data_IF_853712193831
#
_entry.id   IF_853712193831
#
_cell.length_a   1.000
_cell.length_b   1.000
_cell.length_c   1.000
_cell.angle_alpha   90.00
_cell.angle_beta   90.00
_cell.angle_gamma   90.00
#
_symmetry.space_group_name_H-M   'P 1'
#
loop_
_entity.id
_entity.type
_entity.pdbx_description
1 polymer ?
#
# COMPACT_ATOMS: atom_id res chain seq x y z
N UNK A 1 -52.03 0.39 -41.21
CA UNK A 1 -51.75 -0.54 -39.81
C UNK A 1 -50.67 -0.86 -39.94
N UNK A 2 -49.74 -0.22 -39.39
CA UNK A 2 -48.16 -0.12 -39.01
C UNK A 2 -47.95 -1.10 -37.45
N UNK A 3 -47.26 -2.52 -37.48
CA UNK A 3 -47.11 -3.14 -36.82
C UNK A 3 -46.13 -2.54 -35.52
N UNK A 4 -46.76 -3.56 -34.31
CA UNK A 4 -46.12 -3.08 -33.02
C UNK A 4 -44.91 -4.32 -32.84
N UNK A 5 -44.12 -4.71 -33.39
CA UNK A 5 -42.80 -5.38 -33.27
C UNK A 5 -41.21 -4.42 -32.91
N UNK A 6 -41.23 -3.24 -32.87
CA UNK A 6 -39.89 -2.67 -32.59
C UNK A 6 -39.70 -2.60 -30.81
N UNK A 7 -40.77 -2.79 -30.17
CA UNK A 7 -40.94 -2.68 -28.60
C UNK A 7 -40.12 -3.56 -27.47
N UNK A 8 -40.48 -5.15 -28.05
CA UNK A 8 -40.04 -6.39 -26.92
C UNK A 8 -38.85 -6.67 -27.54
N UNK A 9 -38.07 -6.41 -28.30
CA UNK A 9 -36.60 -6.74 -28.64
C UNK A 9 -35.82 -5.90 -28.03
N UNK A 10 -36.15 -4.58 -27.39
CA UNK A 10 -35.27 -3.70 -27.24
C UNK A 10 -35.11 -4.13 -25.47
N UNK A 11 -35.90 -4.61 -25.01
CA UNK A 11 -36.24 -5.58 -23.80
C UNK A 11 -35.29 -6.48 -23.55
N UNK A 12 -35.39 -7.58 -24.33
CA UNK A 12 -35.22 -8.71 -24.27
C UNK A 12 -32.77 -8.13 -24.43
N UNK A 13 -32.67 -7.15 -25.30
CA UNK A 13 -31.22 -7.15 -25.69
C UNK A 13 -30.73 -5.97 -24.51
N UNK A 14 -31.59 -5.20 -23.61
CA UNK A 14 -31.34 -4.91 -22.05
C UNK A 14 -30.88 -5.36 -21.17
N UNK A 15 -31.93 -6.95 -21.13
CA UNK A 15 -31.99 -7.85 -20.17
C UNK A 15 -30.57 -8.54 -19.98
N UNK A 16 -29.98 -9.05 -21.58
CA UNK A 16 -28.78 -9.99 -22.33
C UNK A 16 -27.91 -8.90 -21.73
N UNK A 17 -27.54 -7.81 -21.73
CA UNK A 17 -26.79 -6.57 -21.72
C UNK A 17 -26.96 -6.43 -20.16
N UNK A 18 -27.92 -6.65 -19.51
CA UNK A 18 -27.59 -6.92 -18.08
C UNK A 18 -26.63 -8.34 -17.18
N UNK A 19 -26.94 -8.78 -18.03
CA UNK A 19 -26.46 -10.15 -17.47
C UNK A 19 -25.06 -10.40 -18.05
N UNK A 20 -24.58 -9.38 -18.85
CA UNK A 20 -23.08 -9.04 -19.43
C UNK A 20 -22.03 -8.03 -19.07
N UNK A 21 -22.82 -7.68 -17.52
CA UNK A 21 -22.13 -6.94 -16.34
C UNK A 21 -21.69 -8.01 -15.55
N UNK A 22 -20.66 -8.48 -16.25
CA UNK A 22 -19.46 -9.65 -15.42
C UNK A 22 -20.30 -9.57 -14.33
N UNK A 23 -21.18 -10.88 -13.58
CA UNK A 23 -21.12 -11.29 -12.48
C UNK A 23 -19.93 -11.73 -12.25
N UNK A 24 -19.96 -11.48 -10.43
CA UNK A 24 -18.73 -11.86 -9.98
C UNK A 24 -18.12 -13.27 -9.92
N UNK A 25 -16.71 -13.41 -10.74
CA UNK A 25 -16.88 -14.85 -11.08
C UNK A 25 -16.91 -16.09 -9.94
N UNK A 26 -16.70 -14.98 -8.39
CA UNK A 26 -16.22 -15.88 -7.36
C UNK A 26 -16.60 -15.16 -6.56
N UNK A 27 -17.44 -15.84 -5.64
CA UNK A 27 -18.19 -15.34 -4.30
C UNK A 27 -17.33 -15.92 -3.07
N UNK A 28 -17.17 -15.05 -2.10
CA UNK A 28 -16.66 -15.61 -0.93
C UNK A 28 -16.84 -15.31 0.26
N UNK A 29 -17.36 -16.30 0.89
CA UNK A 29 -18.46 -16.40 1.93
C UNK A 29 -16.98 -15.96 3.66
N UNK A 30 -17.20 -15.09 4.11
CA UNK A 30 -16.61 -14.58 5.22
C UNK A 30 -17.45 -14.67 6.56
N UNK A 31 -16.72 -14.50 7.64
CA UNK A 31 -17.17 -14.41 9.10
C UNK A 31 -16.85 -13.07 9.48
N UNK A 32 -18.00 -12.38 9.68
CA UNK A 32 -18.26 -11.01 9.76
C UNK A 32 -17.51 -10.30 11.17
N UNK A 33 -17.24 -11.03 11.96
CA UNK A 33 -16.77 -11.17 13.44
C UNK A 33 -15.26 -11.30 13.99
N UNK A 34 -14.84 -12.19 12.51
CA UNK A 34 -13.75 -12.76 12.44
C UNK A 34 -12.25 -11.77 12.14
N UNK A 35 -11.66 -10.54 12.92
CA UNK A 35 -10.39 -9.92 12.48
C UNK A 35 -9.46 -10.68 11.06
N UNK A 36 -9.32 -11.62 11.59
CA UNK A 36 -8.64 -12.71 10.21
C UNK A 36 -9.28 -12.48 9.08
N UNK A 37 -10.57 -12.74 9.02
CA UNK A 37 -11.45 -12.87 8.23
C UNK A 37 -11.31 -11.81 7.29
N UNK A 38 -11.77 -10.85 8.09
CA UNK A 38 -12.15 -9.21 7.93
C UNK A 38 -11.08 -8.81 7.15
N UNK A 39 -9.93 -9.17 7.29
CA UNK A 39 -8.35 -8.67 7.10
C UNK A 39 -8.20 -9.12 5.89
N UNK A 40 -8.28 -10.72 5.57
CA UNK A 40 -8.38 -11.55 4.51
C UNK A 40 -9.37 -10.99 3.57
N UNK A 41 -10.68 -10.36 3.26
CA UNK A 41 -11.72 -9.31 2.57
C UNK A 41 -10.82 -8.52 2.38
N UNK A 42 -10.13 -7.54 3.16
CA UNK A 42 -9.98 -5.92 3.06
C UNK A 42 -8.59 -6.05 1.62
N UNK A 43 -7.78 -7.54 2.26
CA UNK A 43 -6.56 -7.50 1.01
C UNK A 43 -6.98 -8.02 -0.17
N UNK A 44 -7.84 -8.90 -0.41
CA UNK A 44 -8.75 -9.38 -1.27
C UNK A 44 -9.55 -8.27 -2.17
N UNK A 45 -10.23 -7.03 -1.49
CA UNK A 45 -10.68 -6.17 -2.19
C UNK A 45 -9.49 -5.30 -2.70
N UNK A 46 -8.80 -5.15 -2.19
CA UNK A 46 -6.92 -4.32 -2.33
C UNK A 46 -6.68 -4.82 -4.03
N UNK A 47 -6.79 -6.31 -3.97
CA UNK A 47 -5.93 -6.89 -5.24
C UNK A 47 -6.60 -7.50 -6.60
N UNK A 48 -8.45 -7.42 -5.82
CA UNK A 48 -9.35 -7.65 -6.83
C UNK A 48 -9.48 -5.90 -7.63
N UNK A 49 -8.30 -5.54 -9.10
CA UNK A 49 -9.11 -4.85 -9.55
C UNK A 49 -9.96 -4.69 -10.82
N UNK A 50 -10.08 -5.72 -10.81
CA UNK A 50 -11.51 -6.63 -12.25
C UNK A 50 -12.73 -6.56 -11.11
N UNK A 51 -12.77 -6.92 -9.90
CA UNK A 51 -13.95 -7.26 -9.40
C UNK A 51 -14.36 -8.47 -9.63
N UNK A 52 -13.72 -9.47 -9.94
CA UNK A 52 -13.50 -10.59 -10.01
C UNK A 52 -14.20 -11.79 -8.92
N UNK A 53 -14.19 -11.12 -7.43
CA UNK A 53 -14.94 -11.65 -6.02
C UNK A 53 -15.88 -10.58 -5.57
N UNK A 54 -16.88 -11.40 -4.74
CA UNK A 54 -17.64 -11.16 -4.78
C UNK A 54 -17.83 -11.79 -2.82
N UNK A 55 -17.82 -10.81 -1.61
CA UNK A 55 -16.92 -11.13 -0.39
C UNK A 55 -18.48 -11.00 -0.01
N UNK A 56 -18.96 -11.72 0.33
CA UNK A 56 -20.50 -12.23 1.53
C UNK A 56 -20.07 -12.54 2.89
N UNK A 57 -20.80 -11.71 3.87
CA UNK A 57 -20.94 -12.12 5.29
C UNK A 57 -21.80 -13.70 5.13
N UNK A 58 -21.08 -13.92 6.35
CA UNK A 58 -21.82 -15.21 6.51
C UNK A 58 -22.97 -14.97 7.49
N UNK A 59 -24.23 -14.95 7.38
CA UNK A 59 -25.60 -14.41 7.89
C UNK A 59 -26.78 -16.07 7.32
N UNK A 60 -27.85 -16.26 8.56
CA UNK A 60 -28.25 -17.12 8.49
C UNK A 60 -29.42 -17.04 7.06
N UNK A 61 -29.54 -15.92 6.99
CA UNK A 61 -30.93 -15.43 5.56
C UNK A 61 -29.65 -15.80 4.50
N UNK A 62 -28.59 -15.43 4.25
CA UNK A 62 -28.33 -15.42 3.30
C UNK A 62 -27.91 -16.67 2.58
N UNK A 63 -27.32 -17.57 3.77
CA UNK A 63 -26.53 -19.32 2.96
C UNK A 63 -27.43 -19.52 2.13
N UNK A 64 -28.74 -19.83 2.39
CA UNK A 64 -29.75 -20.79 1.74
C UNK A 64 -30.56 -20.13 0.35
N UNK A 65 -30.00 -18.87 -0.17
CA UNK A 65 -29.99 -17.77 -0.53
C UNK A 65 -28.92 -18.00 -1.82
N UNK A 66 -27.78 -18.19 -1.32
CA UNK A 66 -26.59 -18.61 -1.99
C UNK A 66 -26.45 -20.10 -2.27
N UNK A 67 -26.43 -20.80 -1.94
CA UNK A 67 -26.30 -22.30 -2.07
C UNK A 67 -26.77 -23.01 -0.90
N UNK A 68 -28.00 -24.04 -1.41
CA UNK A 68 -28.84 -24.99 -0.44
C UNK A 68 -27.59 -25.91 0.52
N UNK A 69 -26.61 -26.23 -0.42
CA UNK A 69 -25.32 -26.97 0.29
C UNK A 69 -24.76 -26.34 1.29
N UNK A 70 -24.75 -25.09 1.86
CA UNK A 70 -23.86 -24.59 2.60
C UNK A 70 -24.44 -24.73 3.90
N UNK A 71 -24.40 -25.12 5.04
CA UNK A 71 -23.84 -25.47 6.23
C UNK A 71 -23.76 -24.37 6.98
N UNK A 72 -24.31 -23.49 8.06
CA UNK A 72 -23.80 -22.14 8.41
C UNK A 72 -22.15 -23.02 9.30
N UNK A 73 -22.75 -23.79 10.44
CA UNK A 73 -21.33 -24.51 11.17
C UNK A 73 -20.28 -24.46 10.18
N UNK A 74 -19.99 -25.34 9.11
CA UNK A 74 -18.83 -25.51 8.18
C UNK A 74 -18.64 -24.45 7.79
N UNK A 75 -19.31 -23.51 7.00
CA UNK A 75 -19.02 -21.90 6.50
C UNK A 75 -18.46 -21.09 7.85
N UNK A 76 -18.70 -21.43 8.80
CA UNK A 76 -17.78 -21.07 10.02
C UNK A 76 -16.93 -21.47 10.86
N UNK A 77 -16.47 -22.78 10.05
CA UNK A 77 -15.14 -23.35 10.34
C UNK A 77 -14.36 -22.71 9.07
N UNK A 78 -14.69 -23.15 8.11
CA UNK A 78 -13.20 -22.95 7.15
C UNK A 78 -13.76 -22.26 6.19
N UNK A 79 -12.95 -21.18 5.43
CA UNK A 79 -13.23 -20.48 4.20
C UNK A 79 -14.04 -20.90 3.51
N UNK A 80 -15.20 -20.78 2.78
CA UNK A 80 -15.54 -21.14 1.37
C UNK A 80 -16.12 -20.28 0.29
N UNK A 81 -15.43 -20.56 -0.59
CA UNK A 81 -15.66 -19.71 -2.16
C UNK A 81 -16.39 -20.66 -3.16
N UNK A 82 -17.44 -19.96 -3.82
CA UNK A 82 -18.18 -20.21 -4.83
C UNK A 82 -17.65 -19.96 -6.56
N UNK A 83 -17.08 -20.99 -6.99
CA UNK A 83 -16.70 -20.21 -8.11
C UNK A 83 -17.90 -20.36 -9.39
N UNK A 84 -17.22 -19.62 -10.34
CA UNK A 84 -18.76 -19.34 -11.66
C UNK A 84 -19.13 -20.80 -11.98
N UNK A 85 -18.54 -21.72 -12.00
CA UNK A 85 -18.98 -23.15 -12.21
C UNK A 85 -19.69 -24.17 -11.09
N UNK A 86 -19.93 -22.92 -10.37
CA UNK A 86 -20.59 -23.57 -8.48
C UNK A 86 -20.27 -24.70 -7.82
N UNK A 87 -18.86 -24.91 -8.17
CA UNK A 87 -18.15 -25.67 -7.36
C UNK A 87 -17.87 -24.93 -5.92
N UNK A 88 -17.69 -26.07 -4.90
CA UNK A 88 -18.03 -24.99 -3.75
C UNK A 88 -16.17 -25.52 -3.38
N UNK A 89 -15.46 -24.55 -3.11
CA UNK A 89 -14.01 -24.53 -2.66
C UNK A 89 -13.63 -24.26 -1.37
N UNK A 90 -13.06 -25.24 -0.08
CA UNK A 90 -13.38 -25.15 0.88
C UNK A 90 -11.75 -24.83 1.54
N UNK A 91 -11.50 -23.99 2.71
CA UNK A 91 -10.18 -24.15 3.38
C UNK A 91 -9.17 -23.74 2.31
N UNK A 92 -7.81 -24.52 2.39
CA UNK A 92 -6.80 -24.46 1.65
C UNK A 92 -6.84 -23.76 0.05
N UNK A 93 -7.75 -25.03 -0.25
CA UNK A 93 -8.08 -24.89 -1.59
C UNK A 93 -8.68 -23.92 -2.29
N UNK A 94 -9.51 -23.32 -1.14
CA UNK A 94 -9.96 -22.03 -1.66
C UNK A 94 -9.28 -20.89 -1.79
N UNK A 95 -8.40 -20.90 -0.78
CA UNK A 95 -7.08 -19.27 -0.77
C UNK A 95 -6.44 -19.73 -2.01
N UNK A 96 -5.80 -20.81 -1.84
CA UNK A 96 -4.96 -21.37 -3.19
C UNK A 96 -6.06 -20.69 -4.89
N UNK A 97 -7.12 -21.21 -5.04
CA UNK A 97 -8.10 -20.81 -6.09
C UNK A 97 -7.96 -18.94 -6.53
N UNK A 98 -8.08 -18.34 -5.19
CA UNK A 98 -8.26 -16.54 -4.89
C UNK A 98 -6.82 -16.03 -5.41
N UNK A 99 -5.54 -17.18 -4.70
CA UNK A 99 -4.71 -16.53 -4.93
C UNK A 99 -4.21 -16.49 -6.58
N UNK A 100 -4.99 -17.55 -7.25
CA UNK A 100 -4.48 -17.20 -8.51
C UNK A 100 -5.09 -16.37 -9.61
N UNK A 101 -5.78 -15.70 -8.60
CA UNK A 101 -6.50 -14.73 -9.95
C UNK A 101 -5.87 -13.23 -9.90
N UNK A 102 -4.73 -13.26 -9.43
CA UNK A 102 -4.00 -11.93 -9.22
C UNK A 102 -2.83 -12.18 -9.29
N UNK A 103 -2.13 -11.29 -10.35
CA UNK A 103 -0.65 -11.05 -11.11
C UNK A 103 0.00 -11.68 -9.99
N UNK A 104 0.08 -10.66 -9.09
CA UNK A 104 1.15 -10.75 -7.59
C UNK A 104 1.18 -11.69 -6.97
N UNK A 105 0.22 -12.80 -6.89
CA UNK A 105 0.26 -14.02 -5.98
C UNK A 105 -0.08 -15.38 -7.06
N UNK A 106 -0.25 -14.45 -8.03
CA UNK A 106 -0.60 -16.05 -9.11
C UNK A 106 0.19 -17.59 -8.85
N UNK A 107 1.37 -17.56 -8.89
CA UNK A 107 2.68 -17.92 -8.30
C UNK A 107 2.44 -18.92 -6.90
N UNK A 108 2.18 -18.38 -6.11
CA UNK A 108 1.80 -18.66 -5.31
C UNK A 108 0.73 -19.70 -4.95
N UNK A 109 -0.39 -19.13 -5.58
CA UNK A 109 -1.61 -20.00 -5.57
C UNK A 109 -1.67 -21.36 -6.62
N UNK A 110 -0.49 -21.20 -7.51
CA UNK A 110 -0.11 -22.33 -8.70
C UNK A 110 0.65 -23.14 -7.87
N UNK A 111 1.30 -22.96 -7.22
CA UNK A 111 2.37 -23.66 -6.69
C UNK A 111 1.74 -24.39 -5.15
N UNK A 112 0.64 -23.60 -4.47
CA UNK A 112 0.20 -24.01 -3.55
C UNK A 112 -0.65 -25.03 -3.32
N UNK A 113 -1.20 -25.59 -4.63
CA UNK A 113 -1.89 -26.53 -5.36
C UNK A 113 -1.59 -27.94 -5.88
N UNK A 114 -0.11 -27.53 -5.63
CA UNK A 114 0.96 -29.06 -6.27
C UNK A 114 1.22 -29.52 -4.85
N UNK A 115 1.01 -30.78 -5.32
CA UNK A 115 2.45 -31.68 -4.16
C UNK A 115 3.58 -31.12 -4.08
N UNK A 116 4.45 -30.93 -3.15
CA UNK A 116 4.03 -30.64 -1.57
C UNK A 116 3.35 -29.70 -0.94
N UNK A 117 3.66 -28.82 -1.30
CA UNK A 117 2.93 -27.04 -0.98
C UNK A 117 1.39 -27.52 -0.38
N UNK A 118 0.85 -27.78 -1.39
CA UNK A 118 -0.50 -28.51 -1.17
C UNK A 118 -1.40 -28.58 0.38
N UNK A 119 -0.36 -30.45 0.99
CA UNK A 119 -0.64 -30.48 2.31
C UNK A 119 -0.02 -29.66 2.91
N UNK A 120 1.02 -29.40 3.00
CA UNK A 120 1.27 -28.61 4.27
C UNK A 120 1.16 -27.16 4.29
N UNK A 121 0.15 -26.41 3.19
CA UNK A 121 -1.16 -25.42 2.83
C UNK A 121 -2.28 -25.36 3.68
N UNK A 122 -2.67 -26.98 3.57
CA UNK A 122 -3.84 -27.18 4.37
C UNK A 122 -3.60 -27.76 5.56
N UNK A 123 -2.30 -28.00 5.91
CA UNK A 123 -2.18 -28.36 7.45
C UNK A 123 -2.08 -27.10 8.33
N UNK A 124 -1.00 -26.29 7.75
CA UNK A 124 -1.19 -24.63 8.10
C UNK A 124 -2.05 -24.34 8.23
N UNK A 125 -3.30 -24.45 7.36
CA UNK A 125 -4.55 -23.03 7.13
C UNK A 125 -5.47 -23.60 8.06
N UNK A 126 -5.21 -24.67 8.52
CA UNK A 126 -6.59 -25.78 9.35
C UNK A 126 -5.94 -25.23 10.80
N UNK A 127 -4.39 -25.11 10.99
CA UNK A 127 -4.16 -24.64 12.15
C UNK A 127 -4.59 -23.00 12.45
N UNK A 128 -4.52 -22.47 11.38
CA UNK A 128 -5.08 -20.96 11.41
C UNK A 128 -6.38 -20.99 11.85
N UNK A 129 -6.62 -21.66 11.09
CA UNK A 129 -8.68 -21.61 11.34
C UNK A 129 -9.36 -21.62 12.34
N UNK A 130 -8.48 -22.98 12.85
CA UNK A 130 -8.77 -23.50 14.06
C UNK A 130 -8.66 -23.06 15.17
N UNK A 131 -7.56 -21.57 15.17
CA UNK A 131 -6.94 -21.02 16.31
C UNK A 131 -7.18 -19.57 15.92
N UNK A 132 -8.13 -19.26 15.28
CA UNK A 132 -8.13 -17.67 14.37
C UNK A 132 -8.68 -16.68 15.09
N UNK A 133 -9.64 -17.15 16.30
CA UNK A 133 -10.31 -16.51 17.27
C UNK A 133 -9.12 -16.24 18.32
N UNK A 134 -8.44 -17.34 18.23
CA UNK A 134 -7.23 -16.46 19.41
C UNK A 134 -5.87 -16.26 19.17
N UNK A 135 -5.52 -16.45 17.22
CA UNK A 135 -5.05 -15.26 16.89
C UNK A 135 -5.23 -14.25 16.75
N UNK A 136 -6.41 -13.56 16.58
CA UNK A 136 -7.30 -12.20 16.20
C UNK A 136 -7.43 -11.56 17.92
N UNK A 137 -6.40 -10.30 17.94
CA UNK A 137 -6.56 -9.00 19.03
C UNK A 137 -7.83 -8.59 18.78
N UNK A 138 -8.37 -8.37 18.73
CA UNK A 138 -9.36 -7.89 18.19
C UNK A 138 -9.63 -6.27 18.11
N UNK A 139 -8.77 -5.83 17.30
CA UNK A 139 -8.15 -4.15 17.70
C UNK A 139 -9.23 -3.63 16.35
N UNK A 140 -9.94 -2.88 17.40
CA UNK A 140 -10.89 -2.04 16.45
C UNK A 140 -12.18 -2.52 16.43
N UNK A 141 -12.95 -3.24 17.19
CA UNK A 141 -14.45 -2.76 17.60
C UNK A 141 -15.10 -3.69 16.66
N UNK A 142 -14.53 -4.48 15.38
CA UNK A 142 -15.10 -5.17 14.93
C UNK A 142 -15.52 -6.76 14.86
N UNK A 143 -15.31 -7.22 16.54
CA UNK A 143 -15.18 -8.45 17.17
C UNK A 143 -16.56 -8.01 18.10
N UNK A 144 -17.74 -8.48 17.94
CA UNK A 144 -19.05 -8.60 19.42
C UNK A 144 -18.45 -9.18 20.44
N UNK A 145 -17.89 -10.80 19.80
CA UNK A 145 -17.88 -11.91 20.72
C UNK A 145 -16.08 -12.11 21.77
N UNK A 146 -15.11 -11.37 21.50
CA UNK A 146 -14.30 -11.53 21.67
C UNK A 146 -14.46 -11.36 23.53
N UNK A 147 -14.15 -12.36 23.97
CA UNK A 147 -13.51 -12.21 25.58
C UNK A 147 -11.97 -12.40 25.37
N UNK A 148 -11.79 -10.70 25.60
CA UNK A 148 -9.74 -10.67 25.75
C UNK A 148 -9.33 -11.45 26.82
N UNK A 149 -10.12 -11.37 27.78
CA UNK A 149 -9.30 -12.11 28.71
C UNK A 149 -9.09 -13.42 28.81
N UNK A 150 -10.18 -14.66 27.74
CA UNK A 150 -9.51 -15.06 27.78
C UNK A 150 -8.57 -15.89 26.81
N UNK A 151 -8.64 -15.01 25.59
CA UNK A 151 -7.27 -14.89 24.39
C UNK A 151 -6.12 -14.59 25.45
N UNK A 152 -5.92 -13.63 26.03
CA UNK A 152 -4.57 -13.46 27.13
C UNK A 152 -4.27 -14.43 27.74
N UNK A 153 -5.25 -15.43 28.36
CA UNK A 153 -5.35 -16.37 29.41
C UNK A 153 -4.75 -17.56 28.04
N UNK A 154 -4.97 -18.19 27.21
CA UNK A 154 -4.52 -19.00 26.06
C UNK A 154 -3.44 -18.74 25.31
N UNK A 155 -3.22 -17.67 24.94
CA UNK A 155 -2.28 -17.42 23.57
C UNK A 155 -0.99 -17.25 24.86
N UNK A 156 -0.60 -18.57 24.55
CA UNK A 156 1.02 -19.11 24.43
C UNK A 156 2.16 -18.43 23.95
N UNK A 157 3.21 -17.99 24.80
CA UNK A 157 4.23 -17.26 24.15
C UNK A 157 4.67 -17.58 22.52
N UNK A 158 4.46 -18.72 21.91
CA UNK A 158 4.73 -19.06 20.59
C UNK A 158 4.10 -18.31 20.13
N UNK A 159 2.61 -18.20 19.91
CA UNK A 159 1.93 -17.86 18.67
C UNK A 159 1.77 -15.77 18.87
N UNK A 160 2.19 -15.83 19.88
CA UNK A 160 2.78 -14.50 19.66
C UNK A 160 3.96 -13.83 18.84
N UNK A 161 4.88 -14.56 19.22
CA UNK A 161 5.98 -15.14 18.75
C UNK A 161 5.72 -14.96 17.18
N UNK A 162 4.97 -15.87 16.74
CA UNK A 162 4.96 -16.25 15.37
C UNK A 162 4.56 -15.31 14.52
N UNK A 163 3.47 -14.36 15.35
CA UNK A 163 2.95 -13.04 14.59
C UNK A 163 3.76 -12.20 14.36
N UNK A 164 4.64 -12.31 15.52
CA UNK A 164 5.66 -10.94 16.03
C UNK A 164 6.71 -11.48 14.55
N UNK A 165 7.18 -12.65 14.77
CA UNK A 165 8.09 -12.58 13.54
C UNK A 165 7.98 -12.82 12.29
N UNK A 166 6.67 -13.03 11.55
CA UNK A 166 6.17 -12.87 10.51
C UNK A 166 5.86 -11.72 10.10
N UNK A 167 5.40 -10.74 10.87
CA UNK A 167 5.36 -10.01 10.41
C UNK A 167 6.40 -8.97 10.45
N UNK A 168 7.87 -9.37 11.31
CA UNK A 168 8.92 -8.35 10.96
C UNK A 168 9.31 -9.30 9.51
N UNK A 169 9.17 -10.16 9.38
CA UNK A 169 9.78 -10.73 8.00
C UNK A 169 8.89 -9.92 6.87
N UNK A 170 8.14 -9.69 6.78
CA UNK A 170 7.28 -8.90 5.50
C UNK A 170 7.65 -7.71 6.15
N UNK A 171 7.32 -6.51 7.03
CA UNK A 171 7.62 -5.33 7.33
C UNK A 171 9.19 -5.04 7.12
N UNK A 172 9.79 -5.81 7.70
CA UNK A 172 11.41 -5.19 7.54
C UNK A 172 12.12 -4.91 6.01
N UNK A 173 12.10 -6.08 5.26
CA UNK A 173 12.56 -6.02 3.88
C UNK A 173 11.93 -4.85 3.33
N UNK A 174 10.63 -4.42 3.41
CA UNK A 174 9.92 -3.13 2.89
C UNK A 174 9.94 -1.99 3.63
N UNK A 175 10.42 -1.69 4.53
CA UNK A 175 10.92 -0.41 5.33
C UNK A 175 11.94 -0.29 5.00
N UNK A 176 12.88 -1.43 4.88
CA UNK A 176 14.19 -1.10 4.62
C UNK A 176 14.76 -0.45 2.44
N UNK A 177 13.48 -0.90 2.17
CA UNK A 177 13.62 -0.95 1.15
C UNK A 177 13.37 0.57 0.22
N UNK A 178 11.78 0.89 1.28
CA UNK A 178 11.92 2.11 1.45
C UNK A 178 12.77 3.34 2.06
N UNK A 179 13.84 3.00 3.24
CA UNK A 179 14.47 3.80 3.45
C UNK A 179 15.93 3.85 2.59
N UNK A 180 16.12 2.70 1.94
CA UNK A 180 17.13 2.64 0.89
C UNK A 180 16.61 3.22 -0.20
N UNK A 181 15.47 3.10 -0.65
CA UNK A 181 15.04 3.95 -2.16
C UNK A 181 15.22 5.54 -1.81
N UNK A 182 14.30 5.89 -0.50
CA UNK A 182 14.75 7.13 -0.27
C UNK A 182 16.36 7.69 0.04
N UNK A 183 17.17 7.15 0.28
CA UNK A 183 18.47 8.06 0.51
C UNK A 183 19.41 7.45 -0.69
N UNK A 184 18.65 6.66 -1.71
CA UNK A 184 19.21 6.59 -3.08
C UNK A 184 18.73 7.76 -3.80
N UNK A 185 17.67 8.19 -3.53
CA UNK A 185 17.15 9.25 -4.13
C UNK A 185 18.07 10.99 -3.73
N UNK A 186 17.76 10.96 -2.96
CA UNK A 186 18.69 12.40 -1.68
C UNK A 186 20.07 12.30 -2.25
N UNK A 187 20.62 10.99 -2.33
CA UNK A 187 22.24 11.07 -2.99
C UNK A 187 22.58 11.06 -4.04
N UNK A 188 21.46 10.56 -5.08
CA UNK A 188 20.89 11.23 -6.39
C UNK A 188 20.55 12.94 -7.08
N UNK A 189 19.99 13.47 -6.28
CA UNK A 189 19.54 14.59 -6.13
C UNK A 189 21.03 15.47 -5.58
N UNK A 190 21.27 15.26 -4.65
CA UNK A 190 22.61 16.05 -4.16
C UNK A 190 23.57 15.98 -5.01
N UNK A 191 23.78 15.09 -5.84
CA UNK A 191 25.12 14.28 -6.45
C UNK A 191 25.00 15.49 -7.89
N UNK A 192 23.29 15.58 -8.51
CA UNK A 192 23.01 16.40 -9.73
C UNK A 192 23.14 18.18 -9.24
N UNK A 193 22.89 17.85 -7.96
CA UNK A 193 23.08 19.59 -7.53
C UNK A 193 23.79 20.04 -6.84
N UNK A 194 24.95 19.34 -6.61
CA UNK A 194 26.73 19.55 -5.98
C UNK A 194 26.90 19.81 -7.01
N UNK A 195 27.61 21.83 -6.42
CA UNK A 195 28.34 23.06 -6.97
C UNK A 195 27.31 23.30 -8.73
N UNK A 196 26.80 22.81 -8.47
CA UNK A 196 25.83 23.63 -9.86
C UNK A 196 25.27 25.19 -9.37
N UNK A 197 24.63 25.19 -11.17
CA UNK A 197 23.96 26.15 -10.92
C UNK A 197 22.29 26.27 -11.53
N UNK A 198 21.24 27.13 -11.54
CA UNK A 198 20.16 26.56 -12.53
C UNK A 198 20.00 28.45 -12.79
N UNK A 199 20.31 28.55 -14.19
CA UNK A 199 19.59 29.75 -14.82
C UNK A 199 18.05 29.80 -15.45
N UNK A 200 17.39 30.63 -14.89
CA UNK A 200 16.17 30.39 -15.62
C UNK A 200 15.55 32.06 -15.81
N UNK A 201 14.84 32.17 -16.87
CA UNK A 201 14.10 33.36 -17.30
C UNK A 201 15.17 34.07 -18.13
N UNK A 202 15.58 33.85 -18.39
CA UNK A 202 16.84 34.27 -19.55
C UNK A 202 18.05 34.96 -18.46
N UNK A 203 18.41 34.30 -17.43
CA UNK A 203 19.49 34.44 -16.83
C UNK A 203 18.68 35.37 -15.64
N UNK A 204 17.61 36.13 -15.56
CA UNK A 204 16.85 37.04 -14.57
C UNK A 204 16.74 36.32 -13.39
N UNK A 205 16.46 35.05 -12.98
CA UNK A 205 16.76 34.06 -12.16
C UNK A 205 17.51 33.31 -11.80
N UNK A 206 18.61 33.29 -10.84
CA UNK A 206 19.63 32.34 -10.61
C UNK A 206 19.67 31.28 -9.43
N UNK A 207 19.18 30.31 -9.56
CA UNK A 207 19.28 29.61 -7.86
C UNK A 207 20.42 28.69 -7.84
N UNK A 208 21.51 29.24 -7.02
CA UNK A 208 22.87 28.28 -6.55
C UNK A 208 22.68 27.62 -5.73
N UNK A 209 23.11 26.18 -5.96
CA UNK A 209 22.63 25.19 -4.87
C UNK A 209 24.46 25.73 -4.30
N UNK A 210 24.38 25.71 -2.74
CA UNK A 210 24.97 26.18 -1.95
C UNK A 210 25.72 24.91 -0.88
N UNK A 211 26.88 24.55 -1.17
CA UNK A 211 27.91 23.27 -0.64
C UNK A 211 28.90 24.00 0.77
N UNK A 212 29.03 22.42 1.44
CA UNK A 212 29.91 22.89 2.53
C UNK A 212 30.40 21.47 3.02
N UNK A 213 31.36 21.70 3.76
CA UNK A 213 31.56 20.00 4.35
C UNK A 213 30.81 19.36 5.30
N UNK A 214 30.30 20.05 6.17
CA UNK A 214 29.43 19.86 7.30
C UNK A 214 28.05 20.05 6.91
N UNK A 215 27.53 21.40 6.01
CA UNK A 215 26.43 21.13 5.63
C UNK A 215 25.51 20.80 4.75
N UNK A 216 26.39 19.83 4.21
CA UNK A 216 26.67 18.96 3.19
C UNK A 216 25.95 17.40 3.68
N UNK A 217 25.96 17.44 5.03
CA UNK A 217 25.45 15.82 5.78
C UNK A 217 23.71 16.28 5.27
N UNK A 218 23.56 17.47 5.99
CA UNK A 218 21.50 17.71 6.08
C UNK A 218 21.27 17.20 4.71
N UNK A 219 21.57 17.57 3.43
CA UNK A 219 21.28 16.75 1.84
C UNK A 219 20.87 15.47 1.80
N UNK A 220 21.69 14.86 2.35
CA UNK A 220 21.96 13.58 2.56
C UNK A 220 21.09 12.86 3.43
N UNK A 221 21.42 13.30 4.56
CA UNK A 221 20.35 12.61 5.58
C UNK A 221 18.81 13.06 5.68
N UNK A 222 18.22 14.43 4.96
CA UNK A 222 17.25 14.75 5.60
C UNK A 222 16.42 15.28 3.96
N UNK A 223 17.44 15.40 3.09
CA UNK A 223 17.16 15.95 1.52
C UNK A 223 17.00 17.60 1.22
N UNK A 224 16.76 17.97 2.09
CA UNK A 224 16.94 19.71 2.35
C UNK A 224 18.20 20.53 1.71
N UNK A 225 18.23 20.74 0.63
CA UNK A 225 18.91 21.61 -0.27
C UNK A 225 19.12 23.48 0.25
N UNK A 226 20.22 23.64 0.22
CA UNK A 226 20.12 25.01 0.78
C UNK A 226 21.00 25.43 -1.08
N UNK A 227 19.98 26.52 -1.26
CA UNK A 227 20.29 27.49 -2.28
C UNK A 227 19.66 29.14 -2.19
N UNK A 228 20.73 29.45 -2.49
CA UNK A 228 20.62 31.55 -2.56
C UNK A 228 19.87 31.67 -3.99
N UNK A 229 19.15 32.57 -3.79
CA UNK A 229 18.22 32.63 -5.03
C UNK A 229 18.92 33.99 -5.45
N UNK A 230 19.32 34.43 -7.04
CA UNK A 230 19.41 35.71 -7.13
C UNK A 230 18.36 36.04 -8.51
N UNK A 231 17.40 37.48 -7.95
CA UNK A 231 16.78 37.70 -9.07
C UNK A 231 16.62 39.50 -9.15
N UNK A 232 17.36 39.56 -10.74
CA UNK A 232 17.41 41.09 -10.96
C UNK A 232 18.29 42.01 -9.53
N UNK A 233 18.99 41.31 -9.27
CA UNK A 233 20.17 42.17 -8.43
C UNK A 233 19.65 41.86 -6.69
N UNK A 234 18.92 41.42 -6.84
CA UNK A 234 18.26 40.90 -5.24
C UNK A 234 18.76 39.57 -4.98
N UNK A 235 19.44 39.52 -3.22
CA UNK A 235 19.59 38.21 -3.33
C UNK A 235 18.56 37.39 -2.44
N UNK A 236 18.51 36.31 -2.63
CA UNK A 236 17.76 35.88 -1.22
C UNK A 236 17.97 34.44 -0.75
N UNK A 237 18.25 34.76 0.90
CA UNK A 237 18.67 33.28 1.66
C UNK A 237 20.17 33.18 1.23
N UNK A 238 21.15 34.32 1.38
CA UNK A 238 22.71 33.49 1.14
C UNK A 238 23.32 32.63 1.98
N UNK A 239 22.65 31.77 2.81
CA UNK A 239 23.00 30.72 3.42
C UNK A 239 23.75 31.21 4.79
N UNK A 240 24.36 30.01 5.56
CA UNK A 240 25.22 30.18 6.58
C UNK A 240 26.95 30.78 6.28
N UNK A 241 27.19 31.06 7.49
CA UNK A 241 29.14 31.26 7.26
C UNK A 241 30.08 30.23 6.57
N UNK A 242 28.97 28.66 6.95
CA UNK A 242 29.52 27.48 6.62
C UNK A 242 29.66 27.29 5.15
N UNK A 243 28.78 27.95 4.55
CA UNK A 243 28.73 27.78 3.26
C UNK A 243 29.09 28.96 2.45
N UNK A 244 29.75 30.08 3.01
CA UNK A 244 30.42 31.05 2.30
C UNK A 244 31.42 31.16 1.32
N UNK A 245 32.21 30.06 1.31
CA UNK A 245 32.84 29.49 0.12
C UNK A 245 32.39 29.55 -0.83
N UNK A 246 31.11 28.42 -0.53
CA UNK A 246 30.58 28.05 -1.84
C UNK A 246 29.78 29.48 -2.97
N UNK A 247 29.30 29.90 -1.51
CA UNK A 247 28.57 31.38 -2.09
C UNK A 247 29.51 32.13 -3.02
N UNK A 248 30.46 32.21 -2.37
CA UNK A 248 31.62 33.24 -3.29
C UNK A 248 32.08 32.93 -4.37
N UNK A 249 31.95 31.50 -4.34
CA UNK A 249 32.73 30.73 -5.59
C UNK A 249 31.69 31.18 -6.62
N UNK A 250 30.37 31.36 -6.73
CA UNK A 250 29.29 31.42 -7.38
C UNK A 250 29.43 33.15 -7.55
N UNK A 251 29.63 33.89 -6.83
CA UNK A 251 29.05 35.42 -7.31
C UNK A 251 30.27 35.73 -8.06
N UNK A 252 31.64 35.06 -7.58
CA UNK A 252 32.56 35.53 -8.49
C UNK A 252 32.96 35.16 -10.28
N UNK A 253 32.10 33.99 -9.93
CA UNK A 253 31.84 33.54 -11.79
C UNK A 253 30.51 34.31 -12.55
N UNK A 254 29.75 34.59 -11.24
CA UNK A 254 28.81 35.66 -12.06
C UNK A 254 28.66 36.64 -12.17
N UNK A 255 29.51 37.75 -11.24
CA UNK A 255 29.70 39.24 -11.15
C UNK A 255 28.72 39.73 -11.51
N UNK A 256 27.18 39.53 -10.08
CA UNK A 256 26.02 40.13 -10.44
C UNK A 256 25.94 41.40 -9.42
N UNK A 257 25.79 42.28 -9.93
CA UNK A 257 25.39 43.86 -9.16
C UNK A 257 24.17 43.66 -8.22
N UNK A 258 24.72 42.90 -6.98
CA UNK A 258 23.51 42.99 -5.78
C UNK A 258 23.08 44.23 -5.30
N UNK A 259 22.08 44.70 -4.89
CA UNK A 259 21.38 45.81 -4.60
C UNK A 259 20.58 45.72 -3.23
N UNK A 260 20.19 44.69 -2.79
CA UNK A 260 19.12 44.13 -1.77
C UNK A 260 19.57 42.37 -1.54
N UNK A 261 19.22 42.38 -0.29
CA UNK A 261 19.33 40.90 0.51
C UNK A 261 18.33 41.11 1.02
N UNK A 262 17.58 39.66 1.37
CA UNK A 262 16.51 39.36 1.58
C UNK A 262 16.79 37.83 2.43
N UNK A 263 16.31 37.82 3.52
CA UNK A 263 16.39 36.63 3.94
C UNK A 263 14.71 36.13 4.30
N UNK A 264 14.20 34.81 3.97
CA UNK A 264 12.96 34.31 4.34
C UNK A 264 12.80 33.87 6.06
N UNK A 265 13.36 33.86 6.81
CA UNK A 265 13.40 34.03 8.21
C UNK A 265 15.01 33.93 8.84
N UNK A 266 15.05 34.47 10.23
CA UNK A 266 16.30 34.85 10.89
C UNK A 266 17.04 33.92 11.51
N UNK A 267 16.95 32.54 10.83
CA UNK A 267 18.16 31.64 11.30
C UNK A 267 19.18 31.63 10.64
N UNK A 268 20.86 30.77 11.11
CA UNK A 268 21.45 31.13 10.88
C UNK A 268 22.09 30.55 9.35
N UNK A 269 21.12 29.53 8.97
CA UNK A 269 21.09 29.16 7.52
C UNK A 269 20.68 30.16 6.75
N UNK A 270 20.01 30.99 6.93
CA UNK A 270 19.57 31.73 5.84
C UNK A 270 20.42 33.18 6.02
N UNK A 271 20.85 33.92 7.30
CA UNK A 271 21.13 35.37 7.51
C UNK A 271 22.99 35.57 7.36
N UNK A 272 23.23 33.98 7.70
CA UNK A 272 24.79 34.29 7.36
C UNK A 272 26.04 34.55 7.09
N UNK A 273 25.71 35.08 6.08
CA UNK A 273 26.16 35.75 4.67
C UNK A 273 25.75 37.15 4.55
N UNK A 274 26.04 38.45 5.16
CA UNK A 274 25.95 39.43 5.03
C UNK A 274 26.59 40.17 3.70
#
# INVERSE_FOLDING_TARGET
MATPTLRCDRVAEEDNQRRTRSQPAYRVLYDGQCEICQSCVAWLKTLDRENKTLPLPISAELLPTIDSRLGMDECLRQLHVITSEREILVGWDAVAALARLFWFTWILGTLGQRFPFRNAGRLLYSFVATNRYSLSKCRGGACRIAKPEAVRRQARLGAFWSCYTLGFFIRLPLVLWAGMKAAAQRMSIFARTYHKRLDLLDGKLTILFLNGVLPNAVPLLFGELFTTLLYDGVAVDPGSPKMRRSLARHLRRLKPKITKIVATHAHEEHVGNP
#
